data_IF_304089610645
#
_entry.id   IF_304089610645
#
_cell.length_a   1.000
_cell.length_b   1.000
_cell.length_c   1.000
_cell.angle_alpha   90.00
_cell.angle_beta   90.00
_cell.angle_gamma   90.00
#
_symmetry.space_group_name_H-M   'P 1'
#
loop_
_entity.id
_entity.type
_entity.pdbx_description
1 polymer ?
#
# COMPACT_ATOMS: atom_id res chain seq x y z
N UNK A 1 5.18 -15.38 6.11
CA UNK A 1 5.64 -14.17 5.61
C UNK A 1 6.32 -13.77 6.61
N UNK A 2 7.77 -13.35 6.72
CA UNK A 2 8.05 -12.22 7.87
C UNK A 2 7.29 -11.16 8.70
N UNK A 3 7.21 -11.72 10.19
CA UNK A 3 6.83 -10.83 11.18
C UNK A 3 6.87 -9.23 10.27
N UNK A 4 8.06 -8.74 10.99
CA UNK A 4 7.93 -7.52 10.18
C UNK A 4 7.79 -6.66 9.04
N UNK A 5 7.70 -7.80 7.57
CA UNK A 5 6.81 -7.51 6.33
C UNK A 5 5.37 -7.41 6.74
N UNK A 6 4.72 -8.65 7.56
CA UNK A 6 2.98 -8.40 8.05
C UNK A 6 2.93 -7.06 8.95
N UNK A 7 3.70 -6.64 9.27
CA UNK A 7 3.21 -5.08 9.96
C UNK A 7 3.97 -3.92 8.98
N UNK A 8 4.78 -4.53 8.46
CA UNK A 8 4.59 -3.16 7.19
C UNK A 8 3.01 -3.09 6.05
N UNK A 9 2.83 -4.11 5.82
CA UNK A 9 1.72 -4.41 5.01
C UNK A 9 0.66 -3.54 5.53
N UNK A 10 0.31 -4.34 6.56
CA UNK A 10 -0.67 -3.91 7.32
C UNK A 10 -0.78 -1.82 8.03
N UNK A 11 0.35 -1.79 8.35
CA UNK A 11 0.76 -0.44 8.12
C UNK A 11 0.79 0.29 6.65
N UNK A 12 1.09 0.18 6.01
CA UNK A 12 1.03 0.90 4.46
C UNK A 12 -0.36 0.65 4.05
N UNK A 13 -1.19 -0.57 4.33
CA UNK A 13 -2.72 -0.74 4.07
C UNK A 13 -3.50 0.34 4.47
N UNK A 14 -3.19 0.55 5.90
CA UNK A 14 -3.96 1.31 6.78
C UNK A 14 -3.82 2.74 6.69
N UNK A 15 -2.62 3.17 6.37
CA UNK A 15 -2.67 4.27 5.68
C UNK A 15 -3.13 4.60 4.44
N UNK A 16 -2.79 3.93 3.41
CA UNK A 16 -3.28 4.11 2.09
C UNK A 16 -4.62 4.77 1.80
N UNK A 17 -5.29 3.54 2.81
CA UNK A 17 -6.55 3.85 3.38
C UNK A 17 -6.92 5.04 3.68
N UNK A 18 -6.39 5.31 4.84
CA UNK A 18 -6.61 7.00 5.65
C UNK A 18 -6.15 7.96 4.49
N UNK A 19 -5.52 7.71 3.69
CA UNK A 19 -4.88 8.93 2.87
C UNK A 19 -6.22 9.02 1.56
N UNK A 20 -6.60 8.08 1.26
CA UNK A 20 -7.73 7.72 0.36
C UNK A 20 -8.94 8.82 0.79
N UNK A 21 -9.33 8.64 1.77
CA UNK A 21 -10.42 9.03 2.44
C UNK A 21 -10.46 10.39 3.00
N UNK A 22 -9.04 11.10 3.45
CA UNK A 22 -8.43 12.32 3.54
C UNK A 22 -8.37 12.78 1.83
N UNK A 23 -8.01 12.35 0.75
CA UNK A 23 -7.79 12.77 -0.45
C UNK A 23 -9.30 13.29 -0.83
N UNK A 24 -10.54 11.59 -0.48
CA UNK A 24 -12.08 12.71 -1.02
C UNK A 24 -12.63 13.83 0.04
N UNK A 25 -12.47 13.41 1.33
CA UNK A 25 -12.83 15.09 2.16
C UNK A 25 -11.98 16.21 1.28
N UNK A 26 -10.92 16.29 1.02
CA UNK A 26 -9.78 17.37 0.29
C UNK A 26 -10.71 17.70 -1.22
N UNK A 27 -11.20 16.70 -1.80
CA UNK A 27 -11.72 17.08 -3.41
C UNK A 27 -13.50 17.47 -2.79
N UNK A 28 -14.07 17.21 -1.44
CA UNK A 28 -15.42 17.61 -1.68
C UNK A 28 -14.81 19.22 -1.15
N UNK A 29 -14.31 18.92 -0.40
CA UNK A 29 -14.21 20.60 0.52
C UNK A 29 -13.83 21.47 -0.13
N UNK A 30 -12.25 21.60 -1.21
CA UNK A 30 -11.02 22.16 -1.93
C UNK A 30 -11.40 22.22 -3.32
N UNK A 31 -12.42 21.01 -3.64
CA UNK A 31 -11.94 20.71 -5.15
C UNK A 31 -10.33 20.13 -5.61
N UNK A 32 -10.27 20.10 -7.14
CA UNK A 32 -9.04 19.44 -7.15
C UNK A 32 -7.88 20.74 -6.99
N UNK A 33 -7.44 20.42 -5.62
CA UNK A 33 -5.55 21.18 -5.85
C UNK A 33 -4.58 20.71 -5.73
N UNK A 34 -3.42 21.46 -5.68
CA UNK A 34 -1.95 21.07 -5.51
C UNK A 34 -2.16 19.88 -4.23
N UNK A 35 -2.66 19.94 -3.49
CA UNK A 35 -2.34 19.19 -2.04
C UNK A 35 -3.22 18.06 -2.27
N UNK A 36 -4.63 18.23 -2.98
CA UNK A 36 -5.37 16.79 -3.03
C UNK A 36 -4.46 15.64 -3.57
N UNK A 37 -3.86 16.64 -5.38
CA UNK A 37 -2.91 15.81 -5.76
C UNK A 37 -1.42 15.16 -5.08
N UNK A 38 -1.15 15.96 -3.99
CA UNK A 38 -0.27 15.06 -2.89
C UNK A 38 -0.86 14.31 -2.46
N UNK A 39 -1.63 14.09 -1.26
CA UNK A 39 -2.35 13.33 -1.18
C UNK A 39 -3.05 12.04 -1.76
N UNK A 40 -2.88 12.04 -2.60
CA UNK A 40 -3.59 10.99 -4.22
C UNK A 40 -2.19 10.18 -4.00
N UNK A 41 -1.03 11.11 -4.74
CA UNK A 41 0.10 10.97 -4.37
C UNK A 41 0.54 9.93 -3.75
N UNK A 42 0.39 10.11 -2.45
CA UNK A 42 1.33 9.08 -1.17
C UNK A 42 0.44 8.51 -0.91
N UNK A 43 -0.74 8.43 -0.85
CA UNK A 43 -2.11 7.42 -1.18
C UNK A 43 -1.51 6.07 -1.89
N UNK A 44 -1.23 6.31 -3.28
CA UNK A 44 -0.66 5.49 -4.11
C UNK A 44 0.79 4.84 -4.14
N UNK A 45 1.51 5.98 -3.05
CA UNK A 45 2.50 5.28 -3.03
C UNK A 45 2.61 3.89 -1.81
N UNK A 46 1.50 4.26 -0.82
CA UNK A 46 1.15 2.97 0.29
C UNK A 46 1.03 2.06 -0.53
N UNK A 47 0.34 2.19 -1.63
CA UNK A 47 -0.36 0.44 -2.66
C UNK A 47 0.33 0.33 -3.01
N UNK A 48 1.23 0.91 -3.75
CA UNK A 48 2.53 0.56 -4.36
C UNK A 48 3.24 -0.62 -3.09
N UNK A 49 3.90 0.17 -2.38
CA UNK A 49 4.66 -0.71 -1.38
C UNK A 49 3.73 -1.74 -0.62
N UNK A 50 2.31 -1.90 -0.87
CA UNK A 50 1.88 -3.21 -0.69
C UNK A 50 1.42 -3.69 -1.67
N UNK A 51 1.74 -3.64 -2.79
CA UNK A 51 1.90 -4.40 -3.95
C UNK A 51 2.79 -5.20 -3.92
N UNK A 52 4.36 -4.63 -3.89
CA UNK A 52 5.47 -4.61 -3.85
C UNK A 52 6.01 -6.05 -2.81
N UNK A 53 5.39 -5.78 -1.33
CA UNK A 53 5.17 -6.86 -0.24
C UNK A 53 4.65 -8.13 -0.52
N UNK A 54 3.32 -8.05 -1.40
CA UNK A 54 2.52 -9.06 -1.75
C UNK A 54 3.09 -9.94 -2.68
N UNK A 55 3.92 -9.15 -4.01
CA UNK A 55 5.18 -9.33 -4.90
C UNK A 55 5.92 -10.82 -4.57
N UNK A 56 6.47 -10.14 -3.43
CA UNK A 56 7.87 -10.59 -2.77
C UNK A 56 7.19 -11.55 -1.98
N UNK A 57 6.17 -12.23 -1.13
CA UNK A 57 5.74 -12.93 -0.31
C UNK A 57 5.15 -13.84 -1.38
N UNK A 58 4.57 -13.90 -2.50
CA UNK A 58 4.58 -14.62 -3.79
C UNK A 58 5.40 -15.19 -4.01
N UNK A 59 6.11 -14.57 -4.63
CA UNK A 59 7.64 -15.28 -4.94
C UNK A 59 8.23 -16.35 -4.20
N UNK A 60 8.48 -15.91 -2.79
CA UNK A 60 8.82 -17.02 -1.43
C UNK A 60 8.00 -17.92 -1.31
N UNK A 61 6.58 -17.62 -1.76
CA UNK A 61 6.06 -19.31 -1.58
C UNK A 61 6.39 -20.00 -2.92
N UNK A 62 5.81 -19.88 -3.69
CA UNK A 62 6.86 -20.40 -5.14
C UNK A 62 7.93 -21.22 -4.68
N UNK A 63 9.33 -20.21 -4.04
CA UNK A 63 10.73 -20.89 -4.35
C UNK A 63 10.38 -21.84 -3.55
N UNK A 64 9.55 -22.08 -2.51
CA UNK A 64 9.38 -23.31 -1.45
C UNK A 64 8.74 -24.32 -2.02
N UNK A 65 8.37 -24.28 -2.89
CA UNK A 65 7.10 -25.23 -3.43
C UNK A 65 7.77 -26.34 -4.60
N UNK A 66 8.87 -25.65 -5.33
CA UNK A 66 9.86 -25.93 -6.04
C UNK A 66 10.81 -26.73 -5.57
N UNK A 67 11.06 -26.19 -4.23
CA UNK A 67 12.61 -26.78 -3.82
C UNK A 67 11.75 -28.18 -2.73
N UNK A 68 10.78 -28.38 -2.52
CA UNK A 68 9.60 -29.43 -2.27
C UNK A 68 9.52 -30.44 -2.48
N UNK A 69 9.50 -30.81 -4.03
CA UNK A 69 9.51 -31.56 -4.95
C UNK A 69 10.50 -32.07 -5.63
#
# INVERSE_FOLDING_TARGET
>A
MPRHLKIMLTFSLSFGILFTVLAYYSVQEYGFSFWTYFIIAVAAYDFFKVYQILTLARKAKKEKTDKSA
#
